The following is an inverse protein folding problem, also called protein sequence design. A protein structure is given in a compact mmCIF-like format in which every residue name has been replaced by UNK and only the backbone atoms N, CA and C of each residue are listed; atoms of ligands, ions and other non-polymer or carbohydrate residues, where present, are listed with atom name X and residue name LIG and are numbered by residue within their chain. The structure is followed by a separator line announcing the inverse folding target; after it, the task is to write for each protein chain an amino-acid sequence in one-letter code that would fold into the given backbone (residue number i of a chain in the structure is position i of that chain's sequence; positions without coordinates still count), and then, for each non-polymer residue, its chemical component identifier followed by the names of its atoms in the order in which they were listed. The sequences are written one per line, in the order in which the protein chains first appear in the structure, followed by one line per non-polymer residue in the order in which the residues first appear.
data_IF_795431887086
#
_entry.id   IF_795431887086
#
_cell.length_a   1.000
_cell.length_b   1.000
_cell.length_c   1.000
_cell.angle_alpha   90.00
_cell.angle_beta   90.00
_cell.angle_gamma   90.00
#
_symmetry.space_group_name_H-M   'P 1'
#
loop_
_entity.id
_entity.type
_entity.pdbx_description
1 polymer ?
#
# COMPACT_ATOMS: atom_id res chain seq x y z
N UNK A 1 -36.38 -11.16 -33.80
CA UNK A 1 -34.97 -10.27 -33.05
C UNK A 1 -34.05 -11.16 -33.81
N UNK A 2 -32.85 -10.28 -34.86
CA UNK A 2 -31.82 -10.94 -35.14
C UNK A 2 -30.83 -10.16 -33.98
N UNK A 3 -30.38 -10.97 -33.21
CA UNK A 3 -29.37 -10.70 -31.66
C UNK A 3 -27.96 -11.02 -33.17
N UNK A 4 -27.43 -9.63 -33.46
CA UNK A 4 -26.37 -9.54 -34.07
C UNK A 4 -24.97 -10.04 -33.00
N UNK A 5 -24.54 -10.90 -33.92
CA UNK A 5 -23.01 -11.64 -33.68
C UNK A 5 -22.23 -10.85 -33.00
N UNK A 6 -21.95 -9.74 -33.56
CA UNK A 6 -20.91 -8.49 -33.46
C UNK A 6 -20.91 -7.72 -32.18
N UNK A 7 -22.74 -7.98 -31.43
CA UNK A 7 -22.50 -7.10 -30.09
C UNK A 7 -22.47 -8.48 -28.79
N UNK A 8 -22.43 -9.46 -29.57
CA UNK A 8 -22.09 -10.63 -28.45
C UNK A 8 -20.53 -10.68 -28.27
N UNK A 9 -19.61 -11.20 -29.65
CA UNK A 9 -18.40 -10.79 -29.75
C UNK A 9 -17.38 -9.65 -28.80
N UNK A 10 -18.19 -8.21 -28.64
CA UNK A 10 -18.16 -7.09 -28.42
C UNK A 10 -17.90 -7.11 -26.92
N UNK A 11 -19.25 -7.96 -26.48
CA UNK A 11 -19.09 -8.21 -24.94
C UNK A 11 -18.15 -9.30 -24.14
N UNK A 12 -18.16 -10.06 -24.92
CA UNK A 12 -17.15 -11.20 -24.91
C UNK A 12 -15.48 -10.74 -24.16
N UNK A 13 -15.07 -9.68 -25.47
CA UNK A 13 -13.76 -8.61 -25.33
C UNK A 13 -13.71 -8.03 -23.95
N UNK A 14 -14.44 -7.37 -23.49
CA UNK A 14 -14.51 -6.40 -22.26
C UNK A 14 -14.07 -7.35 -20.86
N UNK A 15 -14.54 -8.53 -20.62
CA UNK A 15 -14.45 -9.49 -19.62
C UNK A 15 -12.60 -9.81 -18.75
N UNK A 16 -11.90 -9.62 -20.13
CA UNK A 16 -10.52 -10.40 -19.80
C UNK A 16 -9.60 -9.50 -18.82
N UNK A 17 -9.63 -8.41 -17.85
CA UNK A 17 -8.71 -7.45 -17.52
C UNK A 17 -9.03 -7.46 -15.59
N UNK A 18 -9.36 -8.52 -15.08
CA UNK A 18 -8.85 -9.03 -13.89
C UNK A 18 -7.90 -8.69 -13.40
N UNK A 19 -7.42 -7.31 -13.20
CA UNK A 19 -5.58 -7.63 -13.19
C UNK A 19 -6.23 -7.30 -11.60
N UNK A 20 -4.90 -8.04 -10.67
CA UNK A 20 -4.68 -7.78 -9.38
C UNK A 20 -4.02 -6.91 -9.32
N UNK A 21 -4.39 -5.91 -7.96
CA UNK A 21 -3.95 -4.58 -7.60
C UNK A 21 -3.29 -4.82 -6.21
N UNK A 22 -2.33 -4.61 -5.76
CA UNK A 22 -1.49 -4.19 -4.84
C UNK A 22 -2.33 -3.40 -3.64
N UNK A 23 -2.08 -3.84 -2.31
CA UNK A 23 -2.61 -3.23 -1.30
C UNK A 23 -2.19 -1.89 -0.90
N UNK A 24 -2.91 -0.76 -1.24
CA UNK A 24 -2.41 0.61 -0.86
C UNK A 24 -3.14 1.12 0.65
N UNK A 25 -1.61 1.32 1.92
CA UNK A 25 -2.37 2.21 2.83
C UNK A 25 -2.54 3.83 2.77
N UNK A 26 -3.58 3.67 3.55
CA UNK A 26 -3.39 5.15 3.98
C UNK A 26 -2.67 6.38 4.84
N UNK A 27 -1.37 5.30 5.68
CA UNK A 27 -1.09 5.42 6.47
C UNK A 27 0.48 5.33 6.24
N UNK A 28 0.58 5.97 4.72
CA UNK A 28 2.11 5.87 4.43
C UNK A 28 3.16 6.81 5.13
N UNK A 29 2.53 7.67 5.63
CA UNK A 29 3.56 8.76 6.46
C UNK A 29 4.00 8.14 7.58
N UNK A 30 3.18 7.41 8.10
CA UNK A 30 3.85 7.07 9.31
C UNK A 30 4.72 5.38 9.36
N UNK A 31 4.25 4.71 7.91
CA UNK A 31 5.12 3.45 7.78
C UNK A 31 5.90 3.63 5.92
N UNK A 32 6.67 4.62 5.83
CA UNK A 32 6.60 4.51 4.12
C UNK A 32 7.53 3.57 3.86
N UNK A 33 8.18 2.43 4.45
CA UNK A 33 8.16 1.40 4.12
C UNK A 33 7.44 0.88 3.18
N UNK A 34 5.95 0.89 3.45
CA UNK A 34 5.13 0.83 2.36
C UNK A 34 5.12 1.07 0.77
N UNK A 35 5.37 1.92 0.88
CA UNK A 35 5.70 3.04 -0.47
C UNK A 35 7.13 2.75 -1.12
N UNK A 36 8.30 2.89 -0.57
CA UNK A 36 9.61 2.90 -0.87
C UNK A 36 10.61 2.22 -0.07
N UNK A 37 11.28 1.05 -0.77
CA UNK A 37 12.45 0.10 0.37
C UNK A 37 13.48 1.08 0.62
N UNK A 38 13.50 2.49 -0.25
CA UNK A 38 15.02 3.50 0.70
C UNK A 38 14.17 4.25 1.30
N UNK A 39 13.17 3.67 2.43
CA UNK A 39 12.91 4.34 3.76
C UNK A 39 13.72 3.38 4.57
N UNK A 40 14.06 1.20 4.73
CA UNK A 40 15.07 1.24 4.99
C UNK A 40 15.90 1.48 5.96
N UNK A 41 16.10 1.20 7.21
CA UNK A 41 17.40 2.14 8.45
C UNK A 41 17.60 3.61 7.52
N UNK A 42 16.25 4.48 7.34
CA UNK A 42 16.29 5.91 7.23
C UNK A 42 16.01 6.25 9.14
N UNK A 43 15.71 5.58 9.72
CA UNK A 43 15.36 5.89 11.09
C UNK A 43 17.16 5.83 12.19
N UNK A 44 17.48 6.34 13.09
CA UNK A 44 18.77 5.54 13.79
C UNK A 44 18.07 4.46 14.68
N UNK A 45 18.80 3.30 14.73
CA UNK A 45 18.18 2.28 15.35
C UNK A 45 17.47 1.46 14.99
N UNK A 46 16.99 0.62 16.15
CA UNK A 46 15.80 -0.61 15.56
C UNK A 46 14.40 0.45 15.11
N UNK A 47 13.55 -0.02 14.28
CA UNK A 47 12.44 0.89 14.14
C UNK A 47 11.46 -0.28 13.43
N UNK A 48 10.48 -0.95 13.75
CA UNK A 48 9.43 -1.60 13.45
C UNK A 48 8.29 -1.54 14.19
N UNK A 49 6.90 -2.06 13.08
CA UNK A 49 5.82 -1.68 13.21
C UNK A 49 4.79 -2.39 12.39
N UNK A 50 3.37 -2.47 12.66
CA UNK A 50 2.71 -3.28 11.96
C UNK A 50 1.21 -2.64 11.71
N UNK A 51 0.88 -2.54 10.49
CA UNK A 51 -0.41 -2.11 10.32
C UNK A 51 -1.74 -3.02 10.00
N UNK A 52 -2.51 -2.54 10.61
CA UNK A 52 -3.76 -3.72 10.19
C UNK A 52 -5.04 -2.76 9.20
N UNK A 53 -5.43 -2.95 8.24
CA UNK A 53 -6.63 -2.66 7.15
C UNK A 53 -7.83 -3.27 7.34
N UNK A 54 -8.67 -2.82 8.01
CA UNK A 54 -9.86 -3.70 7.37
C UNK A 54 -10.88 -2.75 6.53
N UNK A 55 -10.96 -3.34 5.50
CA UNK A 55 -11.64 -2.78 4.23
C UNK A 55 -13.54 -3.29 4.73
N UNK A 56 -14.51 -2.59 4.38
CA UNK A 56 -15.89 -2.87 4.13
C UNK A 56 -16.42 -3.93 5.25
N UNK A 57 -15.67 -3.67 7.07
CA UNK A 57 -15.72 -4.62 7.67
C UNK A 57 -17.20 -5.95 8.21
N UNK A 58 -18.12 -4.96 7.64
CA UNK A 58 -19.84 -5.58 7.94
C UNK A 58 -20.28 -6.00 6.77
N UNK A 59 -19.11 -5.83 5.83
CA UNK A 59 -19.66 -6.63 4.37
C UNK A 59 -19.08 -8.34 4.58
N UNK A 60 -20.25 -8.86 3.66
CA UNK A 60 -19.43 -10.26 2.99
C UNK A 60 -18.13 -10.27 1.68
N UNK A 61 -17.96 -8.74 1.72
CA UNK A 61 -16.84 -8.40 0.91
C UNK A 61 -15.66 -7.78 1.62
N UNK A 62 -15.44 -8.36 2.82
CA UNK A 62 -14.40 -7.94 3.95
C UNK A 62 -13.22 -7.79 3.40
N UNK A 63 -12.09 -7.42 3.42
CA UNK A 63 -11.00 -7.75 3.09
C UNK A 63 -10.09 -6.68 4.17
N UNK A 64 -9.43 -7.93 4.94
CA UNK A 64 -8.67 -7.75 5.78
C UNK A 64 -6.87 -7.29 5.63
N UNK A 65 -6.13 -6.79 5.83
CA UNK A 65 -4.42 -6.42 5.15
C UNK A 65 -3.89 -6.00 6.45
N UNK A 66 -3.08 -7.12 6.79
CA UNK A 66 -1.65 -6.65 7.72
C UNK A 66 -0.56 -6.44 7.36
N UNK A 67 0.35 -5.93 7.55
CA UNK A 67 1.96 -5.04 6.89
C UNK A 67 2.66 -5.30 8.10
N UNK A 68 3.72 -5.72 8.26
CA UNK A 68 4.71 -5.39 9.60
C UNK A 68 5.80 -5.12 8.67
N UNK A 69 6.71 -4.63 9.60
CA UNK A 69 8.31 -4.63 9.37
C UNK A 69 9.10 -4.22 10.43
N UNK A 70 10.35 -4.48 10.12
CA UNK A 70 11.07 -4.44 10.93
C UNK A 70 12.52 -4.12 10.76
N UNK A 71 13.29 -2.83 11.10
CA UNK A 71 14.44 -2.25 9.83
C UNK A 71 14.99 -1.74 11.27
N UNK A 72 16.61 -1.76 10.46
CA UNK A 72 17.40 -1.06 11.53
C UNK A 72 19.24 -0.47 10.16
N UNK A 73 19.34 0.65 11.21
CA UNK A 73 20.62 1.28 10.43
C UNK A 73 21.71 0.90 10.93
N UNK A 74 22.44 -0.68 10.17
CA UNK A 74 23.75 -1.44 11.10
C UNK A 74 25.12 -0.94 10.72
N UNK A 75 25.24 0.05 9.92
CA UNK A 75 26.34 0.98 9.44
C UNK A 75 25.84 2.81 9.19
N UNK A 76 26.95 3.23 9.22
CA UNK A 76 26.10 4.95 9.08
C UNK A 76 25.77 5.19 7.39
N UNK A 77 25.90 4.11 6.34
CA UNK A 77 25.36 4.26 5.50
C UNK A 77 24.49 3.12 4.98
N UNK A 78 24.29 2.14 5.51
CA UNK A 78 23.57 0.50 5.37
C UNK A 78 22.31 0.78 6.53
N UNK A 79 21.26 0.33 5.61
CA UNK A 79 19.99 -0.05 6.56
C UNK A 79 19.43 -1.39 5.98
N UNK A 80 19.24 -2.16 6.42
CA UNK A 80 18.92 -3.64 6.52
C UNK A 80 17.47 -3.65 7.44
N UNK A 81 16.86 -4.46 6.56
CA UNK A 81 14.89 -4.49 7.39
C UNK A 81 14.55 -5.98 6.46
N UNK A 82 13.27 -6.10 7.02
CA UNK A 82 12.05 -7.65 6.60
C UNK A 82 10.65 -6.60 6.85
N UNK A 83 10.33 -7.04 5.22
CA UNK A 83 8.61 -6.43 5.40
C UNK A 83 7.85 -7.89 5.58
N UNK A 84 6.39 -8.05 5.91
CA UNK A 84 5.93 -8.80 6.30
C UNK A 84 4.68 -8.64 5.03
N UNK A 85 3.90 -8.88 4.30
CA UNK A 85 2.45 -8.56 3.78
C UNK A 85 1.59 -9.94 4.61
N UNK A 86 0.11 -9.73 4.88
CA UNK A 86 -1.06 -10.64 4.90
C UNK A 86 -1.96 -10.02 4.25
N UNK A 87 -2.88 -10.65 2.98
CA UNK A 87 -4.26 -9.85 2.80
C UNK A 87 -4.89 -11.04 2.78
N UNK A 88 -5.92 -11.34 3.11
CA UNK A 88 -6.96 -11.90 3.08
C UNK A 88 -8.81 -11.34 2.97
N UNK A 89 -8.93 -11.95 1.89
CA UNK A 89 -10.78 -11.70 1.42
C UNK A 89 -11.85 -12.53 1.47
N UNK A 90 -12.35 -12.15 2.16
CA UNK A 90 -13.19 -13.46 2.95
C UNK A 90 -14.32 -14.06 2.13
N UNK A 91 -15.01 -13.04 1.04
CA UNK A 91 -16.24 -13.73 -0.16
C UNK A 91 -15.40 -14.94 -0.98
N UNK A 92 -14.71 -14.89 -1.39
CA UNK A 92 -13.17 -15.56 -2.54
C UNK A 92 -12.45 -16.35 -1.53
N UNK A 93 -12.56 -16.33 -0.79
CA UNK A 93 -11.40 -17.19 0.27
C UNK A 93 -9.83 -17.15 0.03
N UNK A 94 -9.83 -15.85 -0.75
CA UNK A 94 -8.20 -15.59 -1.52
C UNK A 94 -7.02 -14.90 -0.40
N UNK A 95 -6.20 -15.60 -0.56
CA UNK A 95 -5.10 -14.92 0.45
C UNK A 95 -4.09 -14.75 -0.07
N UNK A 96 -3.40 -13.22 0.00
CA UNK A 96 -2.25 -13.19 -0.47
C UNK A 96 -1.28 -12.66 0.62
N UNK A 97 -0.02 -13.73 0.45
CA UNK A 97 1.22 -13.66 1.79
C UNK A 97 2.56 -13.24 1.13
N UNK A 98 3.58 -11.93 1.65
CA UNK A 98 4.26 -11.63 1.08
C UNK A 98 5.53 -11.75 2.09
N UNK A 99 6.50 -12.30 1.89
CA UNK A 99 7.80 -11.78 2.94
C UNK A 99 9.05 -11.44 1.86
N UNK A 100 9.88 -10.07 2.25
CA UNK A 100 10.81 -9.18 1.59
C UNK A 100 11.40 -9.21 2.99
N UNK A 101 13.03 -9.16 2.22
CA UNK A 101 14.34 -8.77 2.43
C UNK A 101 14.82 -7.21 2.07
N UNK A 102 14.90 -6.03 2.94
CA UNK A 102 15.27 -5.09 2.03
C UNK A 102 16.75 -4.26 2.24
N UNK A 103 17.18 -3.84 1.49
CA UNK A 103 18.80 -3.31 1.99
C UNK A 103 18.83 -1.70 1.18
N UNK A 104 19.07 -0.98 1.90
CA UNK A 104 19.10 0.20 1.43
C UNK A 104 20.97 1.01 1.92
N UNK A 105 21.20 2.04 1.15
CA UNK A 105 22.03 2.89 1.08
C UNK A 105 22.02 3.91 0.89
N UNK A 106 23.03 4.77 2.02
CA UNK A 106 23.06 6.22 1.95
C UNK A 106 24.19 6.90 1.11
N UNK A 107 24.03 7.88 0.53
CA UNK A 107 24.78 8.94 -0.12
C UNK A 107 25.04 10.48 0.28
N UNK A 108 25.87 10.81 1.27
CA UNK A 108 25.46 12.17 1.64
C UNK A 108 25.91 12.81 0.27
N UNK A 109 25.18 13.61 -0.42
CA UNK A 109 25.36 14.17 -1.39
C UNK A 109 26.33 15.68 -0.95
N UNK A 110 25.84 16.51 0.07
CA UNK A 110 26.00 17.33 0.92
C UNK A 110 25.89 17.57 2.17
N UNK A 111 25.94 18.68 3.26
CA UNK A 111 26.13 18.66 4.08
C UNK A 111 24.11 18.35 4.57
N UNK A 112 23.38 18.97 3.75
CA UNK A 112 22.04 18.97 4.01
C UNK A 112 21.18 17.59 3.00
N UNK A 113 21.69 17.47 2.13
CA UNK A 113 21.13 16.46 1.07
C UNK A 113 21.30 14.80 1.14
N UNK A 114 20.61 14.15 1.15
CA UNK A 114 21.17 12.90 1.25
C UNK A 114 20.47 11.98 0.23
N UNK A 115 21.04 11.55 -0.55
CA UNK A 115 20.74 9.76 -1.59
C UNK A 115 20.44 8.45 -0.98
N UNK A 116 19.30 8.44 -0.96
CA UNK A 116 19.35 6.49 -0.44
C UNK A 116 18.98 5.68 -1.75
N UNK A 117 19.34 4.63 -1.70
CA UNK A 117 19.19 3.75 -2.69
C UNK A 117 18.77 2.56 -2.28
N UNK A 118 17.53 2.09 -2.71
CA UNK A 118 16.62 0.76 -1.69
C UNK A 118 16.45 -0.31 -2.81
N UNK A 119 16.39 -1.39 -2.46
CA UNK A 119 16.55 -2.66 -3.14
C UNK A 119 15.82 -3.98 -1.92
N UNK A 120 14.49 -4.19 -2.49
CA UNK A 120 13.49 -5.43 -1.71
C UNK A 120 13.92 -6.63 -2.77
N UNK A 121 13.73 -7.87 -2.33
CA UNK A 121 13.62 -8.84 -2.80
C UNK A 121 12.90 -9.83 -1.70
N UNK A 122 12.05 -10.65 -2.87
CA UNK A 122 11.21 -11.62 -1.55
C UNK A 122 10.33 -12.58 -2.30
N UNK A 123 9.48 -13.31 -1.48
CA UNK A 123 8.56 -14.10 -1.78
C UNK A 123 7.16 -14.12 -1.78
N UNK A 124 6.40 -14.27 -2.28
CA UNK A 124 5.11 -13.84 -2.48
C UNK A 124 4.13 -15.15 -2.18
N UNK A 125 3.28 -16.05 -1.93
CA UNK A 125 2.16 -16.63 -2.33
C UNK A 125 0.62 -16.06 -2.65
N UNK A 126 0.20 -16.47 -3.37
CA UNK A 126 -1.72 -16.20 -3.86
C UNK A 126 -2.59 -17.86 -3.17
N UNK A 127 -3.47 -17.87 -2.58
CA UNK A 127 -3.84 -18.97 -2.42
C UNK A 127 -5.39 -18.52 -2.82
N UNK A 128 -6.20 -18.93 -3.54
CA UNK A 128 -7.81 -19.13 -4.04
C UNK A 128 -8.41 -20.30 -4.04
N UNK A 129 -9.73 -20.50 -3.27
CA UNK A 129 -10.64 -21.90 -3.08
C UNK A 129 -11.32 -21.46 -4.02
N UNK A 130 -11.10 -22.16 -5.33
CA UNK A 130 -11.75 -22.25 -6.49
C UNK A 130 -13.68 -23.44 -5.71
N UNK A 131 -13.10 -24.09 -5.14
CA UNK A 131 -14.33 -25.53 -4.66
C UNK A 131 -14.98 -24.55 -3.74
N UNK A 132 -15.36 -22.96 -3.60
CA UNK A 132 -16.36 -22.06 -2.71
C UNK A 132 -17.11 -21.67 -3.95
N UNK A 133 -16.40 -21.09 -5.19
CA UNK A 133 -17.37 -21.18 -6.09
C UNK A 133 -18.20 -22.04 -6.95
N UNK A 134 -19.32 -21.85 -6.72
CA UNK A 134 -20.36 -21.81 -7.81
C UNK A 134 -20.82 -21.19 -8.99
N UNK A 135 -20.50 -22.86 -9.97
CA UNK A 135 -20.19 -22.45 -11.07
C UNK A 135 -21.94 -22.64 -12.00
N UNK A 136 -21.60 -22.29 -13.61
CA UNK A 136 -23.25 -22.38 -13.83
C UNK A 136 -23.45 -23.88 -14.24
N UNK A 137 -22.97 -24.46 -14.96
CA UNK A 137 -22.66 -26.44 -14.66
C UNK A 137 -23.56 -27.01 -13.77
N UNK A 138 -23.39 -26.22 -12.15
CA UNK A 138 -23.27 -27.01 -11.00
C UNK A 138 -25.04 -26.92 -10.84
N UNK A 139 -25.76 -26.05 -11.32
CA UNK A 139 -26.81 -25.12 -11.06
C UNK A 139 -27.95 -25.70 -12.22
N UNK A 140 -28.69 -26.16 -11.81
CA UNK A 140 -30.27 -27.10 -12.37
C UNK A 140 -30.87 -25.56 -12.55
N UNK A 141 -30.87 -25.35 -13.98
CA UNK A 141 -31.59 -24.27 -14.27
C UNK A 141 -32.81 -24.38 -14.29
N UNK A 142 -34.09 -25.79 -14.08
CA UNK A 142 -35.34 -25.60 -14.18
C UNK A 142 -35.90 -25.97 -12.38
N UNK A 143 -34.78 -26.59 -11.65
CA UNK A 143 -35.23 -26.53 -10.37
C UNK A 143 -34.52 -25.47 -9.30
N UNK A 144 -33.51 -24.95 -9.51
CA UNK A 144 -32.24 -24.66 -9.14
C UNK A 144 -31.42 -24.93 -8.10
N UNK A 145 -31.75 -26.66 -8.22
CA UNK A 145 -30.77 -27.38 -7.72
C UNK A 145 -29.07 -27.15 -7.58
N UNK A 146 -28.62 -27.40 -6.50
CA UNK A 146 -27.10 -27.42 -6.77
C UNK A 146 -26.49 -28.98 -7.14
N UNK A 147 -25.75 -29.34 -7.76
CA UNK A 147 -25.29 -30.61 -7.54
C UNK A 147 -24.10 -30.72 -8.01
N UNK A 148 -23.34 -31.40 -7.10
CA UNK A 148 -22.19 -32.03 -7.88
C UNK A 148 -20.87 -31.67 -7.59
N UNK A 149 -19.66 -31.59 -8.43
CA UNK A 149 -18.79 -30.55 -8.59
C UNK A 149 -18.61 -30.34 -9.70
N UNK A 150 -17.95 -29.37 -10.17
CA UNK A 150 -18.33 -28.93 -11.15
C UNK A 150 -17.50 -29.71 -12.40
N UNK A 151 -17.57 -29.69 -13.69
CA UNK A 151 -17.39 -30.82 -14.88
C UNK A 151 -16.11 -29.30 -15.90
N UNK A 152 -16.24 -28.39 -15.92
CA UNK A 152 -15.97 -27.19 -16.29
C UNK A 152 -14.19 -27.25 -16.51
N UNK A 153 -13.70 -27.63 -17.57
CA UNK A 153 -12.48 -27.78 -17.67
C UNK A 153 -11.65 -26.75 -17.44
N UNK A 154 -11.94 -25.70 -17.47
CA UNK A 154 -11.49 -24.49 -17.24
C UNK A 154 -11.14 -24.68 -15.46
N UNK A 155 -11.99 -25.40 -14.71
CA UNK A 155 -12.45 -25.32 -13.36
C UNK A 155 -11.23 -26.61 -12.92
N UNK A 156 -11.03 -27.22 -13.41
CA UNK A 156 -10.27 -28.38 -13.19
C UNK A 156 -8.83 -28.29 -13.40
N UNK A 157 -8.57 -27.60 -14.40
CA UNK A 157 -6.83 -26.89 -14.36
C UNK A 157 -6.57 -25.44 -13.58
N UNK A 158 -7.24 -25.16 -12.97
CA UNK A 158 -6.73 -24.52 -12.13
C UNK A 158 -5.99 -25.10 -11.00
N UNK A 159 -4.80 -24.17 -10.38
CA UNK A 159 -3.68 -24.11 -8.79
C UNK A 159 -4.82 -23.54 -7.86
N UNK A 160 -4.51 -24.16 -6.79
CA UNK A 160 -5.52 -23.55 -5.93
C UNK A 160 -4.14 -22.35 -4.99
N UNK A 161 -2.85 -22.59 -5.35
CA UNK A 161 -1.85 -21.51 -5.06
C UNK A 161 -0.92 -21.52 -6.11
N UNK A 162 -0.28 -19.96 -5.96
CA UNK A 162 1.03 -19.72 -6.81
C UNK A 162 1.50 -19.09 -5.89
N UNK A 163 3.49 -19.27 -6.12
CA UNK A 163 4.21 -19.27 -5.44
C UNK A 163 5.07 -18.34 -6.52
N UNK A 164 5.71 -17.17 -6.09
CA UNK A 164 6.46 -16.56 -7.06
C UNK A 164 7.75 -15.62 -6.29
N UNK A 165 8.51 -15.30 -6.91
CA UNK A 165 9.77 -14.38 -6.21
C UNK A 165 9.82 -13.12 -7.10
N UNK A 166 9.68 -12.00 -6.01
CA UNK A 166 9.73 -10.86 -6.10
C UNK A 166 10.84 -9.67 -6.12
N UNK A 167 11.01 -8.75 -6.74
CA UNK A 167 12.13 -7.38 -6.84
C UNK A 167 11.07 -6.27 -6.82
N UNK A 168 12.04 -5.65 -5.87
CA UNK A 168 11.61 -4.29 -5.65
C UNK A 168 12.69 -2.75 -5.50
N UNK A 169 12.85 -1.88 -6.46
CA UNK A 169 13.72 -0.83 -6.08
C UNK A 169 13.23 0.99 -6.17
N UNK A 170 14.21 1.04 -5.25
CA UNK A 170 13.64 2.90 -5.05
C UNK A 170 14.89 3.37 -4.79
N UNK A 171 14.31 4.72 -5.05
CA UNK A 171 15.29 6.04 -4.72
C UNK A 171 14.58 7.16 -3.72
N UNK A 172 15.45 7.50 -2.98
CA UNK A 172 14.67 8.98 -1.88
C UNK A 172 16.01 9.55 -1.89
N UNK A 173 15.35 11.02 -2.08
CA UNK A 173 16.13 12.22 -1.83
C UNK A 173 15.89 12.90 -0.70
N UNK A 174 16.35 12.68 0.26
CA UNK A 174 15.80 13.56 1.83
C UNK A 174 17.06 14.78 2.84
N UNK A 175 16.34 15.43 3.16
CA UNK A 175 16.70 16.62 4.01
C UNK A 175 15.65 16.60 5.57
N UNK A 176 16.45 17.53 6.12
CA UNK A 176 15.92 17.17 7.25
C UNK A 176 14.10 17.75 7.24
N UNK A 177 13.84 18.80 6.49
CA UNK A 177 12.06 19.19 6.25
C UNK A 177 11.88 18.61 5.01
N UNK A 178 12.40 18.41 4.00
CA UNK A 178 11.70 17.57 2.89
C UNK A 178 12.38 16.41 2.51
N UNK A 179 11.50 15.40 0.96
CA UNK A 179 12.08 14.41 1.17
C UNK A 179 11.36 13.99 -0.12
N UNK A 180 12.17 13.56 -1.29
CA UNK A 180 11.14 13.55 -2.77
C UNK A 180 11.81 11.91 -2.93
N UNK A 181 10.76 10.62 -3.63
CA UNK A 181 11.13 9.32 -3.76
C UNK A 181 10.15 9.00 -4.77
N UNK A 182 11.05 7.60 -6.09
CA UNK A 182 10.36 7.25 -6.58
C UNK A 182 10.46 5.70 -6.48
N UNK A 183 9.80 4.50 -6.79
CA UNK A 183 9.81 3.95 -6.57
C UNK A 183 9.16 2.06 -7.69
N UNK A 184 9.57 1.42 -8.27
CA UNK A 184 9.21 0.07 -9.21
C UNK A 184 9.42 -0.55 -8.35
N UNK A 185 8.31 -1.40 -8.32
CA UNK A 185 8.06 -2.80 -7.74
C UNK A 185 7.69 -4.01 -8.75
N UNK A 186 7.45 -5.25 -8.21
CA UNK A 186 7.44 -6.17 -9.53
C UNK A 186 8.51 -6.04 -10.61
N UNK A 187 9.47 -6.02 -10.47
CA UNK A 187 10.53 -5.53 -12.06
C UNK A 187 10.92 -7.05 -12.49
N UNK A 188 10.33 -8.17 -11.83
CA UNK A 188 10.40 -9.65 -12.24
C UNK A 188 9.05 -9.56 -12.83
N UNK A 189 7.96 -8.84 -12.66
CA UNK A 189 6.75 -9.27 -13.77
C UNK A 189 6.54 -11.14 -13.25
N UNK A 190 6.63 -11.86 -11.86
CA UNK A 190 6.18 -12.92 -12.06
C UNK A 190 4.84 -13.38 -12.90
N UNK A 191 4.80 -14.22 -13.10
CA UNK A 191 3.72 -15.30 -13.53
C UNK A 191 2.37 -15.67 -12.30
N UNK A 192 1.54 -14.68 -12.41
CA UNK A 192 0.42 -14.78 -11.21
C UNK A 192 -0.64 -15.71 -11.68
N UNK A 193 -1.05 -16.60 -12.61
CA UNK A 193 -1.91 -17.39 -13.17
C UNK A 193 -2.10 -18.42 -12.30
N UNK A 194 -3.17 -18.50 -11.87
CA UNK A 194 -3.83 -20.07 -10.96
C UNK A 194 -4.38 -20.72 -12.41
N UNK A 195 -4.43 -21.07 -13.72
CA UNK A 195 -4.45 -21.83 -14.53
C UNK A 195 -3.00 -22.23 -14.91
N UNK A 196 -3.09 -23.89 -15.17
CA UNK A 196 -2.07 -24.70 -15.65
C UNK A 196 -1.76 -24.00 -16.99
N UNK A 197 -0.33 -23.45 -17.23
CA UNK A 197 -0.17 -22.97 -18.44
C UNK A 197 -0.83 -21.70 -18.74
N UNK A 198 -1.43 -20.99 -17.64
CA UNK A 198 -1.54 -19.74 -18.17
C UNK A 198 -0.40 -18.78 -18.20
N UNK A 199 -0.31 -17.48 -18.58
CA UNK A 199 0.71 -17.28 -18.16
C UNK A 199 -0.16 -15.35 -18.44
N UNK A 200 -0.06 -15.05 -16.66
CA UNK A 200 -0.55 -13.45 -16.34
C UNK A 200 0.68 -12.96 -15.23
N UNK A 201 1.33 -12.02 -16.18
CA UNK A 201 2.71 -11.45 -15.57
C UNK A 201 1.98 -10.25 -14.30
N UNK A 202 2.56 -10.36 -13.33
CA UNK A 202 1.71 -9.24 -12.20
C UNK A 202 2.75 -7.98 -12.74
N UNK A 203 1.57 -6.99 -12.86
CA UNK A 203 1.89 -5.30 -13.78
C UNK A 203 2.60 -4.97 -12.67
N UNK A 204 3.90 -4.23 -13.44
CA UNK A 204 4.69 -3.51 -12.31
C UNK A 204 4.12 -2.19 -11.91
N UNK A 205 3.92 -2.08 -10.59
CA UNK A 205 3.60 -0.98 -9.51
C UNK A 205 4.85 0.06 -9.42
N UNK A 206 4.34 1.58 -9.99
CA UNK A 206 5.10 2.66 -9.84
C UNK A 206 4.73 3.60 -8.94
N UNK A 207 5.75 4.47 -8.31
CA UNK A 207 5.38 5.18 -7.06
C UNK A 207 6.14 6.37 -7.27
N UNK A 208 5.86 7.59 -6.96
CA UNK A 208 6.10 8.70 -7.20
C UNK A 208 5.85 9.31 -5.40
N UNK A 209 6.44 9.93 -4.87
CA UNK A 209 6.17 10.47 -3.66
C UNK A 209 7.01 11.91 -2.81
N UNK A 210 6.40 12.48 -2.35
CA UNK A 210 7.19 13.68 -1.41
C UNK A 210 6.80 14.53 -0.09
N UNK A 211 7.40 15.03 0.29
CA UNK A 211 6.40 16.21 1.01
C UNK A 211 7.50 17.25 1.55
N UNK A 212 7.14 18.41 2.72
CA UNK A 212 7.69 19.12 2.77
C UNK A 212 7.23 19.64 4.45
N UNK A 213 7.97 19.87 5.22
CA UNK A 213 7.56 20.13 6.33
C UNK A 213 7.96 21.75 7.14
N UNK A 214 6.32 22.86 6.99
CA UNK A 214 6.50 23.96 7.30
C UNK A 214 6.76 24.06 8.80
N UNK A 215 7.78 24.66 8.74
CA UNK A 215 8.15 25.34 10.50
C UNK A 215 7.10 26.64 11.22
N UNK A 216 6.34 26.04 12.41
CA UNK A 216 5.61 27.08 12.31
C UNK A 216 5.97 27.73 13.72
N UNK A 217 7.12 27.63 14.43
CA UNK A 217 7.47 27.89 15.70
C UNK A 217 7.90 29.82 15.95
N UNK A 218 7.49 30.23 14.40
CA UNK A 218 7.27 31.59 14.36
C UNK A 218 6.19 32.50 13.80
N UNK A 219 5.13 32.34 14.32
CA UNK A 219 3.92 32.53 14.03
C UNK A 219 3.47 33.39 14.69
N UNK A 220 3.20 34.70 14.70
CA UNK A 220 3.24 35.59 16.13
C UNK A 220 1.43 35.13 16.73
N UNK A 221 0.87 34.87 15.66
CA UNK A 221 -0.75 34.20 15.70
C UNK A 221 -0.97 32.97 16.15
N UNK A 222 -0.56 32.07 16.45
CA UNK A 222 -0.80 30.54 16.38
C UNK A 222 -0.34 30.67 17.90
N UNK A 223 -1.34 30.05 18.99
CA UNK A 223 -1.11 29.35 20.67
C UNK A 223 -0.96 27.98 20.17
N UNK A 224 0.27 27.36 18.98
CA UNK A 224 0.78 26.01 18.93
C UNK A 224 1.68 25.43 19.69
N UNK A 225 2.03 24.46 20.41
CA UNK A 225 3.14 24.01 21.35
C UNK A 225 4.30 24.32 20.28
N UNK A 226 5.62 24.48 21.05
CA UNK A 226 6.77 25.00 20.48
C UNK A 226 7.11 23.42 19.59
N UNK A 227 7.91 23.27 18.21
CA UNK A 227 8.09 22.60 17.58
C UNK A 227 6.75 22.09 16.39
N UNK A 228 6.04 22.50 16.62
CA UNK A 228 4.63 22.32 15.18
C UNK A 228 4.96 22.97 14.03
N UNK A 229 4.87 21.75 13.45
CA UNK A 229 4.74 21.70 12.29
C UNK A 229 3.71 21.18 10.96
N UNK A 230 3.76 22.48 10.07
CA UNK A 230 2.60 21.74 9.17
C UNK A 230 3.00 21.04 7.87
N UNK A 231 3.05 19.84 7.64
CA UNK A 231 3.46 18.79 6.78
C UNK A 231 2.51 18.85 5.44
N UNK A 232 2.79 19.19 4.30
CA UNK A 232 2.13 18.95 3.17
C UNK A 232 2.94 17.67 2.17
N UNK A 233 1.93 16.56 1.62
CA UNK A 233 2.85 15.49 1.07
C UNK A 233 1.88 14.79 -0.11
N UNK A 234 2.68 14.76 -0.88
CA UNK A 234 1.15 13.76 -2.13
C UNK A 234 2.35 12.26 -2.54
N UNK A 235 1.54 11.10 -2.81
CA UNK A 235 2.01 10.22 -2.91
C UNK A 235 1.26 9.54 -4.23
N UNK A 236 1.90 9.73 -5.53
CA UNK A 236 1.13 8.91 -7.03
C UNK A 236 1.65 8.10 -7.29
N UNK A 237 0.69 6.85 -7.54
CA UNK A 237 0.79 5.30 -7.55
C UNK A 237 0.28 4.50 -8.85
N UNK A 238 0.69 3.99 -9.85
CA UNK A 238 0.04 3.25 -10.76
C UNK A 238 0.61 2.12 -10.60
N UNK A 239 -0.55 1.05 -11.24
CA UNK A 239 -0.17 -0.02 -11.50
C UNK A 239 -1.01 -0.90 -12.76
N UNK A 240 -0.81 -0.89 -13.72
CA UNK A 240 -1.28 -1.20 -15.16
C UNK A 240 -2.02 -0.11 -15.44
N UNK A 241 -3.28 -0.24 -15.14
CA UNK A 241 -4.66 0.97 -15.72
C UNK A 241 -5.15 1.38 -14.18
N UNK A 242 -4.79 0.59 -13.36
CA UNK A 242 -5.23 1.95 -12.19
C UNK A 242 -3.94 2.75 -11.66
N UNK A 243 -4.49 4.38 -11.28
CA UNK A 243 -3.85 5.41 -11.25
C UNK A 243 -4.47 6.01 -9.78
N UNK A 244 -3.34 6.12 -8.77
CA UNK A 244 -4.11 6.82 -7.70
C UNK A 244 -3.36 8.17 -6.85
N UNK A 245 -3.72 9.44 -7.27
CA UNK A 245 -2.59 10.39 -6.41
C UNK A 245 -3.45 10.57 -4.71
N UNK A 246 -2.84 10.90 -3.85
CA UNK A 246 -2.90 11.22 -2.58
C UNK A 246 -2.46 12.20 -2.48
N UNK A 247 -3.29 13.70 -1.80
CA UNK A 247 -2.62 14.89 -1.35
C UNK A 247 -2.65 14.74 -0.14
N UNK A 248 -1.91 14.93 1.09
CA UNK A 248 -2.41 15.38 2.36
C UNK A 248 -1.43 16.64 3.06
N UNK A 249 -2.11 16.65 3.75
CA UNK A 249 -1.90 17.51 4.97
C UNK A 249 -2.20 17.29 6.23
N UNK A 250 -1.02 17.39 6.93
CA UNK A 250 -1.44 17.38 8.56
C UNK A 250 -0.16 18.28 9.28
N UNK A 251 -1.32 18.38 10.31
CA UNK A 251 -0.60 19.58 11.74
C UNK A 251 0.16 18.56 12.61
N UNK A 252 1.41 18.64 12.67
CA UNK A 252 2.24 17.62 13.62
C UNK A 252 3.05 18.79 14.69
N UNK A 253 2.99 17.94 16.10
CA UNK A 253 2.94 18.36 17.38
C UNK A 253 3.77 17.51 17.61
N UNK A 254 4.68 17.64 19.09
CA UNK A 254 5.40 17.00 19.95
C UNK A 254 4.67 15.06 19.90
N UNK A 255 3.53 15.15 20.49
CA UNK A 255 2.75 14.23 21.14
C UNK A 255 1.56 13.82 19.96
N UNK A 256 1.03 14.75 19.60
CA UNK A 256 0.28 14.31 18.37
C UNK A 256 -0.07 15.19 16.84
N UNK A 257 -0.56 14.26 15.91
CA UNK A 257 -0.86 14.81 14.61
C UNK A 257 -1.86 14.55 13.85
N UNK A 258 -2.69 15.38 13.26
CA UNK A 258 -3.98 15.71 12.80
C UNK A 258 -3.81 16.21 11.29
N UNK A 259 -3.94 15.02 10.48
CA UNK A 259 -4.31 15.13 9.11
C UNK A 259 -5.48 14.63 8.38
N UNK A 260 -5.61 15.19 7.06
CA UNK A 260 -5.89 14.46 5.96
C UNK A 260 -5.95 14.19 4.97
N UNK A 261 -6.13 13.03 3.83
CA UNK A 261 -5.67 12.70 2.90
C UNK A 261 -7.25 12.52 1.73
N UNK A 262 -6.32 13.50 0.65
CA UNK A 262 -7.77 13.40 -0.52
C UNK A 262 -7.05 12.67 -1.48
N UNK A 263 -7.81 11.40 -1.48
CA UNK A 263 -7.24 10.05 -2.76
C UNK A 263 -8.20 10.74 -3.94
N UNK A 264 -7.64 10.64 -5.00
CA UNK A 264 -7.84 10.94 -6.79
C UNK A 264 -7.33 10.06 -7.35
N UNK A 265 -8.50 10.24 -8.76
CA UNK A 265 -8.20 9.60 -9.66
C UNK A 265 -8.06 10.45 -11.15
N UNK A 266 -6.61 10.50 -10.96
CA UNK A 266 -5.82 11.68 -12.12
C UNK A 266 -6.51 11.13 -13.36
N UNK A 267 -6.21 10.10 -13.75
CA UNK A 267 -6.76 9.44 -15.37
C UNK A 267 -8.25 9.37 -15.32
N UNK A 268 -9.16 9.98 -15.69
CA UNK A 268 -10.53 9.48 -16.07
C UNK A 268 -10.81 8.62 -17.43
N UNK A 269 -11.20 7.37 -16.86
CA UNK A 269 -11.23 6.64 -18.36
C UNK A 269 -13.23 6.60 -18.84
N UNK A 270 -13.89 7.45 -17.37
CA UNK A 270 -15.45 7.24 -18.49
C UNK A 270 -15.48 9.14 -17.35
N UNK A 271 -16.42 9.55 -18.38
CA UNK A 271 -17.37 10.53 -18.25
C UNK A 271 -18.21 10.68 -16.28
N UNK A 272 -18.30 9.35 -15.50
CA UNK A 272 -18.91 9.38 -14.52
C UNK A 272 -18.08 8.59 -13.47
N UNK A 273 -16.76 8.90 -13.96
CA UNK A 273 -15.70 8.65 -12.85
C UNK A 273 -15.54 9.79 -12.40
N UNK A 274 -15.17 9.98 -10.75
CA UNK A 274 -14.88 10.73 -9.44
C UNK A 274 -13.83 10.90 -9.93
N UNK A 275 -13.13 12.31 -9.81
CA UNK A 275 -11.89 12.74 -9.34
C UNK A 275 -11.26 12.59 -8.37
N UNK A 276 -11.90 12.80 -7.39
CA UNK A 276 -11.51 12.72 -5.36
C UNK A 276 -12.46 11.59 -5.74
N UNK A 277 -11.54 10.46 -4.85
CA UNK A 277 -12.39 8.89 -4.73
C UNK A 277 -12.81 8.76 -3.37
N UNK A 278 -11.99 9.47 -2.40
CA UNK A 278 -11.98 9.47 -1.24
C UNK A 278 -11.41 10.48 -0.29
N UNK A 279 -12.18 10.94 0.98
CA UNK A 279 -11.09 11.95 1.72
C UNK A 279 -10.83 10.74 3.38
N UNK A 280 -9.69 10.91 4.03
CA UNK A 280 -9.20 10.11 5.02
C UNK A 280 -8.62 10.92 5.86
N UNK A 281 -9.41 11.29 6.93
CA UNK A 281 -8.62 11.91 8.18
C UNK A 281 -7.98 10.75 8.93
N UNK A 282 -6.63 11.33 9.52
CA UNK A 282 -6.26 10.52 10.65
C UNK A 282 -5.53 10.92 11.65
N UNK A 283 -5.39 10.59 12.66
CA UNK A 283 -4.62 10.98 13.92
C UNK A 283 -3.35 9.92 14.56
N UNK A 284 -2.75 10.65 14.88
CA UNK A 284 -1.36 9.76 15.45
C UNK A 284 -1.29 10.58 16.85
N UNK A 285 -0.71 9.48 17.69
CA UNK A 285 -0.06 9.93 18.97
C UNK A 285 0.83 9.00 19.34
N UNK A 286 2.10 10.22 19.92
CA UNK A 286 3.35 9.79 20.47
C UNK A 286 3.66 9.25 22.06
N UNK A 287 3.87 8.13 22.56
CA UNK A 287 3.84 7.92 23.56
C UNK A 287 5.44 7.49 24.04
N UNK A 288 6.28 7.93 24.38
CA UNK A 288 7.66 7.62 24.39
C UNK A 288 8.21 6.91 23.44
N UNK A 289 8.87 5.65 23.07
CA UNK A 289 9.24 5.11 21.79
C UNK A 289 8.36 4.82 20.60
N UNK A 290 6.65 4.53 21.38
CA UNK A 290 5.97 4.10 20.61
C UNK A 290 5.07 5.08 20.01
N UNK A 291 4.28 4.53 18.23
CA UNK A 291 3.35 6.13 17.82
C UNK A 291 2.23 5.08 17.25
N UNK A 292 0.77 5.30 17.76
CA UNK A 292 -0.39 4.81 17.17
C UNK A 292 -0.86 5.76 16.36
N UNK A 293 -1.00 5.16 14.80
CA UNK A 293 -2.33 5.94 13.88
C UNK A 293 -3.28 5.37 14.52
N UNK A 294 -4.41 6.11 13.72
CA UNK A 294 -5.75 5.33 13.00
C UNK A 294 -5.97 6.72 11.72
N UNK A 295 -6.96 5.94 10.88
CA UNK A 295 -7.27 6.71 9.69
C UNK A 295 -8.63 5.97 9.66
N UNK A 296 -9.38 6.74 9.35
CA UNK A 296 -10.82 6.45 8.69
C UNK A 296 -10.55 6.42 7.00
N UNK A 297 -11.06 6.44 5.85
CA UNK A 297 -11.35 6.31 4.31
C UNK A 297 -12.76 6.50 4.23
N UNK A 298 -12.75 7.47 4.33
CA UNK A 298 -14.42 8.17 3.75
C UNK A 298 -14.39 7.89 2.30
N UNK A 299 -15.50 6.86 1.76
CA UNK A 299 -15.39 6.87 0.25
C UNK A 299 -16.32 8.05 -0.34
N UNK A 300 -16.02 9.04 -1.08
CA UNK A 300 -17.03 9.73 -1.49
C UNK A 300 -17.45 8.89 -2.70
N UNK A 301 -17.02 8.22 -3.56
CA UNK A 301 -17.45 7.69 -5.02
C UNK A 301 -18.69 6.95 -4.76
N UNK A 302 -19.95 7.25 -5.97
CA UNK A 302 -20.93 6.38 -5.49
C UNK A 302 -20.46 4.76 -5.72
N UNK A 303 -19.83 4.45 -5.65
CA UNK A 303 -19.12 2.78 -5.70
C UNK A 303 -19.44 2.24 -4.34
N UNK A 304 -19.63 3.18 -3.10
CA UNK A 304 -19.59 2.01 -2.59
C UNK A 304 -20.50 2.26 -1.02
N UNK A 305 -22.16 1.62 -1.08
CA UNK A 305 -23.09 1.82 -0.17
C UNK A 305 -22.04 1.71 1.31
N UNK A 306 -21.45 2.78 1.55
CA UNK A 306 -21.50 2.85 3.01
C UNK A 306 -20.16 2.35 4.21
N UNK A 307 -19.26 1.40 3.89
CA UNK A 307 -18.99 1.50 4.73
C UNK A 307 -17.24 1.71 4.42
N UNK A 308 -16.75 2.82 5.17
CA UNK A 308 -15.54 3.40 4.57
C UNK A 308 -14.33 1.69 5.21
N UNK A 309 -13.26 2.29 5.45
CA UNK A 309 -11.66 1.80 5.34
C UNK A 309 -11.25 2.15 7.03
N UNK A 310 -11.00 0.86 7.95
CA UNK A 310 -10.25 1.34 9.16
C UNK A 310 -8.90 1.27 8.66
N UNK A 311 -7.76 1.83 9.07
CA UNK A 311 -6.61 1.37 9.24
C UNK A 311 -5.89 2.22 10.73
N UNK A 312 -5.25 1.03 11.20
CA UNK A 312 -4.49 1.49 12.76
C UNK A 312 -3.61 0.65 12.62
N UNK A 313 -2.36 2.02 12.85
CA UNK A 313 -0.54 1.50 13.03
C UNK A 313 -0.12 1.63 13.99
N UNK A 314 0.70 0.81 14.66
CA UNK A 314 1.82 0.54 15.95
C UNK A 314 3.00 1.05 15.19
N UNK A 315 3.59 1.79 15.71
CA UNK A 315 5.07 1.33 15.20
C UNK A 315 5.63 1.62 16.69
N UNK A 316 7.31 1.37 16.77
CA UNK A 316 8.50 1.55 17.84
C UNK A 316 9.63 1.79 17.01
N UNK A 317 10.15 2.83 17.86
CA UNK A 317 11.71 3.14 17.68
C UNK A 317 12.18 3.25 18.58
N UNK A 318 13.27 2.43 18.64
CA UNK A 318 14.76 2.73 19.47
C UNK A 318 15.23 4.12 20.39
N UNK A 319 15.25 3.86 21.39
CA UNK A 319 16.01 5.22 22.14
C UNK A 319 17.44 5.39 22.14
N UNK A 320 17.80 3.99 20.99
CA UNK A 320 19.34 3.87 21.09
C UNK A 320 20.07 5.21 20.26
N UNK A 321 20.91 6.37 20.37
CA UNK A 321 20.93 7.16 19.81
C UNK A 321 22.47 6.92 19.34
N UNK A 322 22.62 6.41 18.74
CA UNK A 322 24.46 5.96 18.37
C UNK A 322 25.07 6.89 18.73
N UNK A 323 26.20 6.77 18.96
CA UNK A 323 26.91 7.98 20.03
C UNK A 323 28.02 8.70 18.80
N UNK A 324 27.86 8.39 17.77
CA UNK A 324 28.53 8.94 16.72
C UNK A 324 28.01 8.98 15.33
N UNK A 325 26.50 9.03 15.65
CA UNK A 325 25.87 9.34 14.35
C UNK A 325 25.42 10.48 14.64
N UNK A 326 25.88 11.29 13.11
CA UNK A 326 24.83 13.11 12.95
C UNK A 326 23.64 12.74 13.58
N UNK A 327 23.31 14.10 14.55
CA UNK A 327 21.87 14.48 14.52
C UNK A 327 21.15 14.61 13.75
N UNK A 328 21.41 14.70 12.57
CA UNK A 328 20.90 14.65 11.53
C UNK A 328 19.39 13.52 11.56
N UNK A 329 17.98 13.67 11.64
CA UNK A 329 16.93 12.50 11.54
C UNK A 329 16.32 13.36 10.97
N UNK A 330 15.82 12.58 9.87
CA UNK A 330 14.75 12.95 8.75
C UNK A 330 13.05 13.12 9.45
N UNK A 331 12.34 14.19 9.50
CA UNK A 331 11.41 14.41 10.19
C UNK A 331 10.59 13.39 10.21
N UNK A 332 10.32 13.24 8.79
CA UNK A 332 9.24 12.42 8.55
C UNK A 332 9.44 10.85 9.55
N UNK A 333 10.86 10.74 9.98
CA UNK A 333 10.72 9.23 10.91
C UNK A 333 10.68 10.35 12.52
N UNK A 334 10.59 11.28 12.65
CA UNK A 334 10.38 11.54 13.88
C UNK A 334 8.90 11.96 14.54
N UNK A 335 7.96 12.07 13.36
CA UNK A 335 6.50 11.91 13.12
C UNK A 335 6.35 10.22 13.63
#
# INVERSE_FOLDING_TARGET
MKFNIYTALLFLFSCLHLQAQDPVFTQFLLVPETINPAFTGSASGWNAGLIHRSQWPDGNRKIDTQYGFANNLVDDNIGIGMTVLNQREVFTDYNYFQVNGAVSYRVDINYDWRLRLGVEGGYGRKDFNFGNLLLEDQININTGAISGSSIDPGYLKNKNNINFVDFSAGVLVDQENAWFGATLKHLGRPDISFKENGNVPLDMFFTVHGGYFFELNNTPFMILPQDSNLLFSFNYMRQSQYNRLDISTSLEMNTFAFGVIASTNPERKSPNSHVLTSLNPFVSMRAGEFKLGYSYDLNISKMGNGQGVHELTLTWQSSHTCRDCDNYKMKLKRI
#
